data_IF_019715985646
#
_entry.id   IF_019715985646
#
_cell.length_a   1.000
_cell.length_b   1.000
_cell.length_c   1.000
_cell.angle_alpha   90.00
_cell.angle_beta   90.00
_cell.angle_gamma   90.00
#
_symmetry.space_group_name_H-M   'P 1'
#
loop_
_entity.id
_entity.type
_entity.pdbx_description
1 polymer ?
#
# COMPACT_ATOMS: atom_id res chain seq x y z
N UNK A 1 -25.30 44.36 -33.95
CA UNK A 1 -24.51 45.02 -32.44
C UNK A 1 -25.08 43.87 -31.73
N UNK A 2 -24.30 42.84 -31.31
CA UNK A 2 -25.22 41.85 -30.54
C UNK A 2 -23.94 41.92 -29.28
N UNK A 3 -24.45 42.82 -28.44
CA UNK A 3 -23.03 42.88 -26.97
C UNK A 3 -23.19 41.25 -26.10
N UNK A 4 -21.78 40.79 -26.50
CA UNK A 4 -21.68 40.13 -25.76
C UNK A 4 -21.43 40.01 -23.81
N UNK A 5 -22.24 39.74 -22.99
CA UNK A 5 -21.71 39.39 -21.32
C UNK A 5 -21.25 38.06 -20.89
N UNK A 6 -19.90 38.70 -20.71
CA UNK A 6 -19.05 37.75 -19.80
C UNK A 6 -19.29 37.34 -18.55
N UNK A 7 -20.03 36.36 -18.23
CA UNK A 7 -19.90 36.09 -16.80
C UNK A 7 -18.73 35.25 -16.03
N UNK A 8 -18.49 36.32 -15.46
CA UNK A 8 -17.50 35.56 -14.57
C UNK A 8 -17.58 34.45 -13.25
N UNK A 9 -17.59 33.91 -13.04
CA UNK A 9 -17.49 33.16 -11.42
C UNK A 9 -16.36 32.99 -10.97
N UNK A 10 -16.84 33.80 -9.49
CA UNK A 10 -16.29 33.85 -8.77
C UNK A 10 -16.02 32.98 -7.92
N UNK A 11 -15.10 31.64 -7.68
CA UNK A 11 -14.62 30.71 -6.61
C UNK A 11 -14.84 31.55 -5.33
N UNK A 12 -15.44 31.47 -4.34
CA UNK A 12 -15.87 31.57 -3.08
C UNK A 12 -15.28 30.08 -2.52
N UNK A 13 -13.67 30.65 -1.92
CA UNK A 13 -13.15 29.81 -1.07
C UNK A 13 -13.83 29.72 0.28
N UNK A 14 -14.03 28.82 0.63
CA UNK A 14 -15.02 28.30 1.60
C UNK A 14 -14.21 28.08 3.20
N UNK A 15 -13.03 28.48 3.47
CA UNK A 15 -12.43 28.89 4.83
C UNK A 15 -13.59 28.06 5.85
N UNK A 16 -13.78 26.64 5.77
CA UNK A 16 -14.10 26.36 6.96
C UNK A 16 -13.02 25.87 8.43
N UNK A 17 -13.17 27.22 9.40
CA UNK A 17 -12.37 27.31 10.35
C UNK A 17 -12.75 25.96 11.48
N UNK A 18 -12.07 25.04 11.30
CA UNK A 18 -12.69 23.50 11.71
C UNK A 18 -11.65 23.96 13.20
N UNK A 19 -12.22 25.02 14.38
CA UNK A 19 -11.81 25.18 15.41
C UNK A 19 -12.13 23.35 16.48
N UNK A 20 -11.20 23.17 15.98
CA UNK A 20 -10.78 21.75 17.12
C UNK A 20 -10.21 22.19 18.38
N UNK A 21 -11.04 21.88 19.51
CA UNK A 21 -10.55 22.17 20.82
C UNK A 21 -9.23 21.35 21.02
N UNK A 22 -8.27 21.28 21.09
CA UNK A 22 -6.78 21.02 21.51
C UNK A 22 -5.97 22.24 22.31
N UNK A 23 -5.13 21.73 23.16
CA UNK A 23 -4.76 23.07 23.75
C UNK A 23 -3.27 23.68 22.85
N UNK A 24 -2.98 24.83 22.72
CA UNK A 24 -2.42 25.52 21.42
C UNK A 24 -0.51 24.79 21.55
N UNK A 25 -0.56 23.79 20.85
CA UNK A 25 0.61 23.24 20.64
C UNK A 25 2.36 23.22 19.84
N UNK A 26 2.99 23.00 19.69
CA UNK A 26 3.80 23.43 18.88
C UNK A 26 3.42 23.11 17.55
N UNK A 27 2.99 22.16 17.23
CA UNK A 27 2.68 21.86 15.97
C UNK A 27 1.22 22.20 15.24
N UNK A 28 0.62 23.75 15.97
CA UNK A 28 -0.41 24.66 16.02
C UNK A 28 -0.34 25.13 14.42
N UNK A 29 1.79 25.71 14.00
CA UNK A 29 1.89 26.03 13.23
C UNK A 29 1.98 25.05 11.72
N UNK A 30 1.50 24.48 11.52
CA UNK A 30 1.51 23.38 10.36
C UNK A 30 0.18 23.77 9.98
N UNK A 31 0.42 24.12 8.40
CA UNK A 31 -0.24 24.15 7.24
C UNK A 31 -0.16 22.90 6.78
N UNK A 32 -1.30 22.28 6.35
CA UNK A 32 -1.30 20.66 5.68
C UNK A 32 -2.26 21.13 4.21
N UNK A 33 -1.51 20.20 3.28
CA UNK A 33 -2.25 20.51 1.65
C UNK A 33 -2.35 19.19 1.43
N UNK A 34 -3.88 18.79 1.29
CA UNK A 34 -3.70 17.28 0.32
C UNK A 34 -3.74 17.05 -0.83
N UNK A 35 -3.07 16.32 -1.65
CA UNK A 35 -2.42 16.61 -2.90
C UNK A 35 -3.14 15.25 -3.94
N UNK A 36 -4.57 15.03 -3.01
CA UNK A 36 -5.55 13.85 -3.82
C UNK A 36 -4.67 12.33 -3.53
N UNK A 37 -5.92 11.60 -3.79
CA UNK A 37 -5.43 9.85 -2.99
C UNK A 37 -4.25 9.57 -3.78
N UNK A 38 -3.32 8.87 -2.67
CA UNK A 38 -2.52 7.72 -3.32
C UNK A 38 -1.10 9.05 -3.44
N UNK A 39 -1.39 10.06 -3.43
CA UNK A 39 -0.51 11.58 -3.16
C UNK A 39 0.35 11.64 -1.66
N UNK A 40 1.62 11.80 -2.03
CA UNK A 40 2.37 12.44 -0.33
C UNK A 40 1.64 13.87 -0.12
N UNK A 41 1.23 13.63 0.75
CA UNK A 41 0.37 15.26 1.29
C UNK A 41 1.70 16.63 1.02
N UNK A 42 1.66 18.26 1.44
CA UNK A 42 2.46 18.97 1.42
C UNK A 42 2.43 19.35 2.90
N UNK A 43 3.60 20.26 3.82
CA UNK A 43 3.02 20.72 4.71
C UNK A 43 4.12 22.29 4.52
N UNK A 44 3.61 23.09 5.55
CA UNK A 44 4.24 24.41 5.84
C UNK A 44 3.96 25.02 7.45
N UNK A 45 5.32 25.17 8.07
CA UNK A 45 5.38 25.29 9.13
C UNK A 45 6.62 26.34 9.30
N UNK A 46 6.12 27.25 10.69
CA UNK A 46 7.33 27.73 10.88
C UNK A 46 8.84 27.36 11.48
N UNK A 47 9.96 27.62 11.01
CA UNK A 47 11.43 27.04 11.52
C UNK A 47 12.29 27.75 12.08
N UNK A 48 13.01 26.88 12.82
CA UNK A 48 12.60 25.51 13.14
C UNK A 48 11.49 25.66 13.67
N UNK A 49 10.87 24.45 13.49
CA UNK A 49 9.57 23.84 14.79
C UNK A 49 11.03 23.01 15.56
N UNK A 50 10.08 22.82 16.80
CA UNK A 50 10.89 22.17 17.98
C UNK A 50 9.52 22.01 18.83
N UNK A 51 9.85 20.68 19.57
CA UNK A 51 9.08 20.28 20.30
C UNK A 51 9.79 19.70 21.60
N UNK A 52 9.24 20.54 22.93
CA UNK A 52 10.02 19.64 24.07
C UNK A 52 9.58 18.05 24.87
N UNK A 53 8.43 17.86 24.15
CA UNK A 53 8.01 16.27 24.54
C UNK A 53 7.59 16.07 22.82
N UNK A 54 6.87 14.41 23.07
CA UNK A 54 6.48 14.56 21.71
C UNK A 54 4.93 14.62 21.68
N UNK A 55 5.03 15.06 20.66
CA UNK A 55 3.51 15.66 20.41
C UNK A 55 2.47 15.10 19.12
N UNK A 56 1.43 15.49 19.18
CA UNK A 56 0.31 14.92 17.63
C UNK A 56 -0.36 15.74 17.40
N UNK A 57 -0.78 16.28 16.02
CA UNK A 57 -2.01 16.81 15.73
C UNK A 57 -2.61 16.39 14.69
N UNK A 58 -4.03 16.11 14.62
CA UNK A 58 -4.76 15.90 13.63
C UNK A 58 -5.14 17.09 12.81
N UNK A 59 -4.76 16.52 11.56
CA UNK A 59 -4.84 17.69 9.91
C UNK A 59 -5.58 17.18 9.54
N UNK A 60 -6.14 15.82 9.34
CA UNK A 60 -7.45 15.53 9.20
C UNK A 60 -8.35 14.79 9.42
N UNK A 61 -9.69 15.35 9.78
CA UNK A 61 -10.34 14.04 10.60
C UNK A 61 -10.36 13.03 9.56
N UNK A 62 -10.61 11.64 10.22
CA UNK A 62 -10.95 10.35 9.32
C UNK A 62 -12.50 10.40 9.13
N UNK A 63 -13.31 9.77 8.20
CA UNK A 63 -14.91 9.51 8.12
C UNK A 63 -14.84 7.90 8.21
N UNK A 64 -14.07 7.09 7.80
CA UNK A 64 -14.16 5.64 7.66
C UNK A 64 -14.70 4.89 9.22
N UNK A 65 -14.25 3.57 8.94
CA UNK A 65 -14.17 2.84 10.35
C UNK A 65 -13.65 3.32 11.91
N UNK A 66 -14.07 2.77 12.79
CA UNK A 66 -13.50 3.06 13.97
C UNK A 66 -12.10 2.23 13.96
N UNK A 67 -10.73 3.10 14.40
CA UNK A 67 -9.88 1.90 14.97
C UNK A 67 -9.85 1.42 16.61
N UNK A 68 -10.05 0.02 16.75
CA UNK A 68 -10.03 -0.51 18.16
C UNK A 68 -8.74 -0.83 18.50
N UNK A 69 -8.45 -1.46 19.72
CA UNK A 69 -7.37 -2.10 20.07
C UNK A 69 -6.97 -3.49 19.30
N UNK A 70 -6.31 -4.03 18.85
CA UNK A 70 -5.70 -4.95 18.26
C UNK A 70 -5.99 -4.91 16.55
N UNK A 71 -6.41 -3.77 15.91
CA UNK A 71 -6.69 -3.96 14.81
C UNK A 71 -5.14 -3.05 14.02
N UNK A 72 -4.67 -3.63 12.95
CA UNK A 72 -3.71 -3.54 12.35
C UNK A 72 -3.97 -2.57 11.02
N UNK A 73 -3.49 -1.49 10.95
CA UNK A 73 -4.14 -0.36 10.32
C UNK A 73 -3.01 0.03 9.08
N UNK A 74 -3.25 0.28 7.87
CA UNK A 74 -2.71 0.63 6.95
C UNK A 74 -2.51 2.64 6.79
N UNK A 75 -1.09 2.67 7.03
CA UNK A 75 -0.70 3.98 7.20
C UNK A 75 0.44 4.17 5.94
N UNK A 76 0.13 5.54 5.37
CA UNK A 76 1.23 5.90 4.31
C UNK A 76 2.14 7.17 5.27
N UNK A 77 3.31 7.30 5.11
CA UNK A 77 3.76 8.58 5.97
C UNK A 77 4.58 9.32 5.06
N UNK A 78 4.68 10.53 5.74
CA UNK A 78 5.79 11.52 5.20
C UNK A 78 7.03 12.53 6.14
N UNK A 79 7.98 12.25 5.70
CA UNK A 79 8.95 12.90 6.79
C UNK A 79 9.90 14.38 6.10
N UNK A 80 9.76 15.10 6.97
CA UNK A 80 9.97 16.73 7.05
C UNK A 80 11.41 17.23 7.55
N UNK A 81 12.30 17.51 7.13
CA UNK A 81 13.29 18.01 8.10
C UNK A 81 12.41 19.51 8.81
N UNK A 82 13.03 19.40 10.37
CA UNK A 82 12.00 20.58 11.20
C UNK A 82 13.08 22.17 10.95
N UNK A 83 13.94 21.97 10.77
CA UNK A 83 15.20 23.46 10.52
C UNK A 83 14.67 24.18 8.90
N UNK A 84 14.24 23.20 7.77
CA UNK A 84 14.43 23.64 6.79
C UNK A 84 12.38 23.05 6.11
N UNK A 85 11.86 22.24 6.63
CA UNK A 85 10.64 22.44 5.36
C UNK A 85 11.07 20.87 4.48
N UNK A 86 12.60 20.28 4.51
CA UNK A 86 12.55 19.55 3.08
C UNK A 86 12.49 18.17 3.56
N UNK A 87 11.77 17.31 2.20
CA UNK A 87 11.29 16.37 2.80
C UNK A 87 12.61 15.65 2.64
N UNK A 88 12.46 14.89 3.33
CA UNK A 88 13.36 13.65 4.00
C UNK A 88 12.80 12.32 3.49
N UNK A 89 11.69 12.40 2.90
CA UNK A 89 10.94 10.91 2.39
C UNK A 89 9.76 10.87 2.51
N UNK A 90 8.89 9.45 1.53
CA UNK A 90 7.57 9.34 2.09
C UNK A 90 7.61 7.83 1.31
N UNK A 91 6.05 6.99 2.38
CA UNK A 91 5.66 5.73 1.28
C UNK A 91 5.16 5.50 0.26
N UNK A 92 4.56 7.04 0.11
CA UNK A 92 3.63 7.27 -1.44
C UNK A 92 4.16 6.61 -2.60
N UNK A 93 5.36 6.94 -2.81
CA UNK A 93 6.45 6.31 -3.08
C UNK A 93 6.91 4.93 -3.39
N UNK A 94 6.55 4.30 -2.26
CA UNK A 94 7.01 3.34 -1.78
C UNK A 94 5.63 2.69 -1.30
N UNK A 95 5.88 1.15 -0.87
CA UNK A 95 5.38 0.44 -0.23
C UNK A 95 4.46 1.18 1.55
N UNK A 96 3.22 0.92 1.60
CA UNK A 96 3.30 1.34 2.58
C UNK A 96 3.30 0.88 3.60
N UNK A 97 3.24 1.49 5.23
CA UNK A 97 3.42 0.43 6.37
C UNK A 97 2.18 0.27 7.09
N UNK A 98 2.68 -0.79 7.68
CA UNK A 98 1.42 -1.46 8.93
C UNK A 98 1.18 -0.84 10.19
N UNK A 99 0.46 -0.68 10.65
CA UNK A 99 1.10 -0.08 12.63
C UNK A 99 -0.36 -0.85 13.09
N UNK A 100 0.12 -2.13 14.04
CA UNK A 100 -0.95 -2.33 15.18
C UNK A 100 -1.28 -1.74 16.00
N UNK A 101 -2.18 -1.69 16.40
CA UNK A 101 -2.55 -0.53 17.52
C UNK A 101 -3.00 -1.81 19.02
N UNK A 102 -1.20 -1.99 19.47
CA UNK A 102 -1.45 -2.46 20.34
C UNK A 102 -0.82 -2.01 21.60
N UNK A 103 -0.08 -2.42 22.79
CA UNK A 103 0.77 -2.98 23.45
C UNK A 103 1.88 -2.42 23.68
N UNK A 104 2.19 -3.41 22.32
CA UNK A 104 3.95 -2.79 21.66
C UNK A 104 3.32 -1.23 21.32
N UNK A 105 2.78 -0.60 20.51
CA UNK A 105 2.73 0.78 20.01
C UNK A 105 2.72 1.50 21.36
N UNK A 106 1.72 1.30 22.23
CA UNK A 106 1.36 1.85 22.94
C UNK A 106 3.09 2.12 24.01
N UNK A 107 3.36 1.10 24.26
CA UNK A 107 4.99 1.02 24.98
C UNK A 107 5.43 2.35 24.42
N UNK A 108 5.97 2.16 22.75
CA UNK A 108 6.90 3.10 22.12
C UNK A 108 6.52 4.29 22.03
N UNK A 109 5.13 4.74 21.32
CA UNK A 109 4.43 6.06 20.57
C UNK A 109 3.09 6.15 21.44
N UNK A 110 3.23 6.25 22.74
CA UNK A 110 1.89 5.95 23.21
C UNK A 110 0.97 7.06 22.86
N UNK A 111 1.64 8.14 22.39
CA UNK A 111 0.74 9.74 21.30
C UNK A 111 0.09 8.98 20.52
N UNK A 112 0.69 8.21 19.89
CA UNK A 112 0.14 8.09 18.58
C UNK A 112 -0.93 6.94 18.15
N UNK A 113 -0.69 5.77 19.90
CA UNK A 113 -1.98 4.78 19.85
C UNK A 113 -2.68 5.05 20.42
N UNK A 114 -3.19 6.73 21.70
CA UNK A 114 -4.22 6.94 21.88
C UNK A 114 -4.99 7.94 20.66
N UNK A 115 -3.78 8.44 19.89
CA UNK A 115 -4.49 9.21 18.83
C UNK A 115 -5.48 8.32 17.96
N UNK A 116 -4.73 7.17 17.50
CA UNK A 116 -5.51 6.14 16.66
C UNK A 116 -6.72 5.71 17.29
N UNK A 117 -7.09 5.24 18.36
CA UNK A 117 -8.36 4.80 19.44
C UNK A 117 -9.03 6.37 19.23
N UNK A 118 -8.52 7.13 19.38
CA UNK A 118 -9.81 8.39 19.22
C UNK A 118 -9.87 9.14 18.24
N UNK A 119 -9.67 8.29 16.95
CA UNK A 119 -9.78 9.07 15.77
C UNK A 119 -10.48 7.38 14.84
N UNK A 120 -10.53 7.32 13.36
CA UNK A 120 -10.55 7.01 12.55
C UNK A 120 -10.12 6.77 11.23
N UNK A 121 -10.35 5.62 10.72
CA UNK A 121 -9.79 5.56 9.14
C UNK A 121 -10.00 6.95 8.76
N UNK A 122 -9.18 7.00 7.73
CA UNK A 122 -9.01 8.52 6.77
C UNK A 122 -8.56 9.33 7.64
N UNK A 123 -7.68 9.43 8.83
CA UNK A 123 -7.38 10.32 9.57
C UNK A 123 -5.79 10.55 9.08
N UNK A 124 -6.06 11.76 9.04
CA UNK A 124 -4.10 12.28 8.58
C UNK A 124 -3.39 13.09 10.20
N UNK A 125 -2.50 12.61 10.79
CA UNK A 125 -1.98 13.51 11.70
C UNK A 125 -0.70 13.49 11.66
N UNK A 126 -0.11 15.05 12.19
CA UNK A 126 1.36 15.12 12.44
C UNK A 126 2.01 14.30 13.58
N UNK A 127 3.08 13.96 13.77
CA UNK A 127 3.85 13.82 15.13
C UNK A 127 5.27 14.37 14.90
N UNK A 128 5.55 14.78 16.01
CA UNK A 128 7.01 15.02 16.04
C UNK A 128 7.76 15.20 18.00
N UNK A 129 8.71 14.71 17.54
CA UNK A 129 9.07 14.45 19.25
C UNK A 129 10.45 14.94 19.20
N UNK A 130 11.05 15.80 20.82
CA UNK A 130 12.28 16.41 20.43
C UNK A 130 13.36 15.57 19.60
N UNK A 131 14.04 16.55 18.88
CA UNK A 131 15.71 15.63 17.80
C UNK A 131 16.63 15.78 19.71
N UNK A 132 17.00 14.20 19.13
CA UNK A 132 17.72 13.48 19.91
C UNK A 132 19.47 13.51 18.80
N UNK A 133 20.59 13.44 19.62
CA UNK A 133 21.71 13.44 19.45
C UNK A 133 22.37 12.26 18.26
N UNK A 134 21.49 11.18 18.93
CA UNK A 134 22.12 9.45 18.62
C UNK A 134 21.03 9.81 17.10
N UNK A 135 19.93 10.58 17.07
CA UNK A 135 19.31 10.32 15.68
C UNK A 135 19.71 10.67 14.41
N UNK A 136 21.46 11.12 14.67
CA UNK A 136 21.79 11.66 13.14
C UNK A 136 22.55 10.79 12.24
N UNK A 137 22.36 9.37 12.48
CA UNK A 137 22.79 8.42 11.71
C UNK A 137 22.32 7.21 11.15
N UNK A 138 20.75 6.80 11.36
CA UNK A 138 20.12 6.33 10.37
C UNK A 138 19.02 6.51 9.11
N UNK A 139 19.79 5.98 7.97
CA UNK A 139 19.09 7.19 6.86
C UNK A 139 17.75 6.51 6.57
N UNK A 140 17.22 7.12 5.64
CA UNK A 140 15.74 7.32 5.04
C UNK A 140 15.22 5.54 4.68
N UNK A 141 16.08 4.31 4.73
CA UNK A 141 15.68 3.46 4.42
C UNK A 141 14.62 2.58 5.28
N UNK A 142 14.10 2.90 6.23
CA UNK A 142 13.04 2.46 7.69
C UNK A 142 11.98 3.67 8.07
N UNK A 143 10.63 4.01 7.43
CA UNK A 143 9.93 4.27 7.94
C UNK A 143 9.39 3.52 8.70
N UNK A 144 9.84 3.34 10.06
CA UNK A 144 9.50 2.10 11.03
C UNK A 144 10.13 2.22 12.07
N UNK A 145 11.73 2.25 12.14
CA UNK A 145 12.82 2.18 13.49
C UNK A 145 13.41 3.40 13.56
N UNK A 146 13.63 3.82 14.66
CA UNK A 146 14.12 5.08 15.38
C UNK A 146 14.20 6.66 14.28
N UNK A 147 13.75 7.40 14.61
CA UNK A 147 13.68 8.83 14.27
C UNK A 147 15.31 9.82 14.00
N UNK A 148 15.07 9.83 12.63
CA UNK A 148 15.38 10.36 11.65
C UNK A 148 16.36 11.75 12.12
N UNK A 149 17.81 12.11 11.75
CA UNK A 149 18.93 13.01 12.04
C UNK A 149 18.52 14.53 12.17
N UNK A 150 17.89 15.09 13.35
CA UNK A 150 17.69 16.25 13.43
C UNK A 150 16.06 16.25 13.14
N UNK A 151 15.17 16.88 14.38
CA UNK A 151 13.55 16.61 14.29
C UNK A 151 12.88 16.14 13.22
N UNK A 152 12.38 15.54 13.21
CA UNK A 152 11.66 15.65 12.09
C UNK A 152 10.36 15.61 12.52
N UNK A 153 9.10 16.54 11.55
CA UNK A 153 7.79 16.58 11.60
C UNK A 153 7.50 15.26 10.57
N UNK A 154 6.72 14.07 10.89
CA UNK A 154 6.11 13.20 10.45
C UNK A 154 4.59 13.34 10.34
N UNK A 155 4.10 13.22 9.56
CA UNK A 155 2.65 13.12 8.60
C UNK A 155 2.25 11.69 8.28
N UNK A 156 1.07 11.19 8.97
CA UNK A 156 0.77 10.06 9.15
C UNK A 156 -0.50 9.99 8.34
N UNK A 157 -0.96 8.86 7.32
CA UNK A 157 -2.06 9.35 6.68
C UNK A 157 -2.87 7.60 6.82
N UNK A 158 -3.64 7.50 7.77
CA UNK A 158 -4.35 5.82 7.79
C UNK A 158 -5.89 5.90 6.75
N UNK A 159 -5.31 4.84 5.60
CA UNK A 159 -5.83 4.83 4.17
C UNK A 159 -6.62 3.56 4.60
N UNK A 160 -5.96 2.47 5.60
CA UNK A 160 -7.30 1.61 5.44
C UNK A 160 -6.82 0.64 7.16
N UNK A 161 -7.46 -0.39 6.75
CA UNK A 161 -7.66 -1.61 8.08
C UNK A 161 -7.18 -2.90 7.06
N UNK A 162 -5.97 -3.66 7.71
CA UNK A 162 -5.98 -4.67 7.49
C UNK A 162 -6.67 -6.00 8.50
N UNK A 163 -7.49 -6.71 7.55
CA UNK A 163 -8.42 -7.69 8.32
C UNK A 163 -6.84 -8.19 9.42
N UNK A 164 -7.23 -9.15 10.67
CA UNK A 164 -7.26 -9.96 11.14
C UNK A 164 -6.96 -11.13 10.38
N UNK A 165 -8.28 -11.57 9.99
CA UNK A 165 -8.77 -12.68 9.46
C UNK A 165 -10.28 -12.71 7.75
N UNK A 166 -10.14 -13.46 7.30
CA UNK A 166 -11.33 -13.51 6.23
C UNK A 166 -12.66 -13.51 7.50
N UNK A 167 -13.44 -12.25 6.53
CA UNK A 167 -14.46 -12.04 6.92
C UNK A 167 -15.96 -11.50 6.32
N UNK A 168 -16.83 -12.37 5.92
CA UNK A 168 -18.11 -12.14 5.22
C UNK A 168 -18.94 -13.53 5.15
N UNK A 169 -19.80 -13.74 4.14
CA UNK A 169 -20.80 -15.07 3.97
C UNK A 169 -19.96 -15.89 3.27
N UNK A 170 -20.09 -17.20 4.30
CA UNK A 170 -19.74 -18.34 4.23
C UNK A 170 -20.41 -18.99 2.44
N UNK A 171 -19.79 -19.88 1.83
CA UNK A 171 -19.97 -20.05 0.92
C UNK A 171 -19.83 -21.69 0.83
N UNK A 172 -21.24 -22.73 0.29
CA UNK A 172 -20.56 -24.03 0.24
C UNK A 172 -19.69 -24.06 -1.29
N UNK A 173 -18.77 -25.03 -1.13
CA UNK A 173 -18.08 -24.96 -2.35
C UNK A 173 -18.93 -26.75 -2.89
N UNK A 174 -18.82 -26.98 -4.55
CA UNK A 174 -18.89 -27.95 -5.11
C UNK A 174 -17.58 -29.07 -4.25
N UNK A 175 -18.69 -30.31 -3.69
CA UNK A 175 -17.88 -31.26 -3.00
C UNK A 175 -16.86 -32.16 -3.59
N UNK A 176 -16.20 -32.15 -5.39
CA UNK A 176 -15.18 -32.55 -6.18
C UNK A 176 -14.33 -31.29 -5.48
N UNK A 177 -14.37 -30.19 -5.46
CA UNK A 177 -13.56 -28.85 -5.15
C UNK A 177 -12.44 -30.02 -3.62
N UNK A 178 -11.24 -29.47 -3.44
CA UNK A 178 -10.52 -29.41 -2.12
C UNK A 178 -11.39 -29.02 -1.12
N UNK A 179 -10.94 -29.56 0.13
CA UNK A 179 -12.00 -28.88 1.06
C UNK A 179 -10.58 -28.14 2.16
N UNK A 180 -11.04 -26.97 2.79
CA UNK A 180 -10.26 -26.41 3.63
C UNK A 180 -10.80 -26.32 4.90
N UNK A 181 -10.31 -26.59 6.04
CA UNK A 181 -10.58 -26.54 7.15
C UNK A 181 -9.61 -25.73 8.06
N UNK A 182 -10.54 -25.40 9.49
CA UNK A 182 -9.04 -24.73 10.55
C UNK A 182 -8.74 -25.39 11.30
N UNK A 183 -7.55 -25.78 11.77
CA UNK A 183 -7.25 -26.83 12.96
C UNK A 183 -6.35 -26.13 13.70
N UNK A 184 -6.88 -25.39 14.73
CA UNK A 184 -5.95 -24.62 15.81
C UNK A 184 -6.00 -23.65 15.30
N UNK A 185 -6.28 -23.02 14.36
CA UNK A 185 -6.57 -21.79 13.54
C UNK A 185 -5.53 -21.32 12.29
N UNK A 186 -5.18 -22.98 12.13
CA UNK A 186 -3.78 -23.12 10.55
C UNK A 186 -4.97 -23.62 10.05
N UNK A 187 -4.57 -23.51 8.34
CA UNK A 187 -5.69 -23.87 7.31
C UNK A 187 -5.07 -25.74 7.24
N UNK A 188 -5.86 -26.44 6.69
CA UNK A 188 -5.43 -27.68 6.14
C UNK A 188 -6.73 -27.72 4.87
N UNK A 189 -5.43 -28.48 4.01
CA UNK A 189 -6.14 -28.51 2.88
C UNK A 189 -6.43 -30.17 2.21
N UNK A 190 -7.51 -30.42 2.02
CA UNK A 190 -7.34 -31.85 1.73
C UNK A 190 -8.24 -32.00 0.53
N UNK A 191 -7.36 -32.41 -0.84
CA UNK A 191 -7.46 -32.90 -2.43
C UNK A 191 -8.65 -33.78 -1.84
N UNK A 192 -9.38 -34.29 -2.35
CA UNK A 192 -10.49 -35.47 -2.78
C UNK A 192 -9.69 -36.68 -3.22
N UNK A 193 -9.81 -37.82 -2.86
CA UNK A 193 -9.13 -38.78 -3.89
C UNK A 193 -9.65 -39.52 -4.85
N UNK A 194 -8.95 -39.87 -6.05
CA UNK A 194 -9.17 -40.04 -7.34
C UNK A 194 -9.95 -38.61 -8.08
N UNK A 195 -9.19 -37.65 -7.62
CA UNK A 195 -9.92 -36.42 -8.65
C UNK A 195 -8.36 -36.26 -9.87
N UNK A 196 -8.68 -35.64 -11.22
CA UNK A 196 -7.44 -35.88 -11.90
C UNK A 196 -6.99 -34.30 -11.69
N UNK A 197 -5.65 -33.96 -11.86
CA UNK A 197 -4.75 -32.51 -12.19
C UNK A 197 -6.14 -31.74 -12.71
N UNK A 198 -6.17 -30.34 -12.03
CA UNK A 198 -7.14 -29.40 -12.57
C UNK A 198 -5.95 -29.17 -14.15
N UNK A 199 -7.11 -28.97 -14.99
CA UNK A 199 -6.43 -28.28 -16.14
C UNK A 199 -6.80 -26.83 -16.40
N UNK A 200 -8.08 -26.25 -15.54
CA UNK A 200 -8.28 -24.84 -15.60
C UNK A 200 -8.24 -24.25 -14.46
N UNK A 201 -8.06 -22.97 -14.34
CA UNK A 201 -7.94 -22.29 -12.79
C UNK A 201 -9.36 -22.15 -12.45
N UNK A 202 -9.38 -22.93 -11.27
CA UNK A 202 -10.61 -22.80 -10.07
C UNK A 202 -10.16 -21.41 -9.46
N UNK A 203 -11.40 -20.44 -9.32
CA UNK A 203 -11.13 -19.54 -7.78
C UNK A 203 -12.52 -19.77 -7.57
N UNK A 204 -12.64 -20.44 -6.03
CA UNK A 204 -13.70 -20.38 -5.43
C UNK A 204 -13.69 -19.47 -3.36
N UNK A 205 -14.99 -18.88 -3.85
CA UNK A 205 -15.32 -18.08 -2.41
C UNK A 205 -15.39 -19.62 -1.50
N UNK A 206 -14.99 -19.78 0.02
CA UNK A 206 -15.16 -20.41 0.72
C UNK A 206 -15.93 -19.42 1.56
N UNK A 207 -15.27 -17.95 1.91
CA UNK A 207 -16.13 -16.71 2.98
C UNK A 207 -16.03 -15.59 1.42
N UNK A 208 -17.31 -14.92 1.29
CA UNK A 208 -17.59 -14.00 0.17
C UNK A 208 -17.29 -12.82 1.15
N UNK A 209 -16.29 -12.09 1.12
CA UNK A 209 -16.03 -10.72 1.45
C UNK A 209 -16.81 -9.90 1.44
N UNK A 210 -17.05 -8.71 1.92
CA UNK A 210 -18.06 -7.35 1.81
C UNK A 210 -17.03 -6.27 1.65
N UNK A 211 -15.64 -6.11 1.78
CA UNK A 211 -14.45 -4.93 1.25
C UNK A 211 -14.78 -4.94 -0.16
N UNK A 212 -13.65 -3.85 0.05
CA UNK A 212 -13.06 -3.28 -2.06
C UNK A 212 -12.55 -4.87 -2.55
N UNK A 213 -13.69 -4.57 -4.00
CA UNK A 213 -13.10 -6.07 -5.11
C UNK A 213 -11.51 -5.21 -5.42
N UNK A 214 -10.76 -6.42 -5.39
CA UNK A 214 -9.02 -6.88 -5.74
C UNK A 214 -9.15 -6.65 -7.47
N UNK A 215 -8.00 -5.55 -7.74
CA UNK A 215 -7.84 -5.51 -9.31
C UNK A 215 -6.77 -6.39 -9.14
N UNK A 216 -6.41 -6.82 -10.87
CA UNK A 216 -5.27 -7.30 -11.41
C UNK A 216 -3.85 -6.84 -11.07
N UNK A 217 -3.57 -5.50 -10.62
CA UNK A 217 -2.23 -5.07 -10.40
C UNK A 217 -2.80 -4.81 -9.11
N UNK A 218 -3.23 -4.89 -8.07
CA UNK A 218 -3.39 -3.97 -7.23
C UNK A 218 -2.19 -5.28 -5.50
N UNK A 219 -1.80 -4.21 -4.71
CA UNK A 219 -1.30 -4.59 -3.75
C UNK A 219 -2.34 -5.53 -2.91
N UNK A 220 -2.05 -6.67 -2.66
CA UNK A 220 -2.84 -7.23 -1.30
C UNK A 220 -2.28 -7.62 -0.49
N UNK A 221 -2.94 -7.54 0.71
CA UNK A 221 -2.60 -7.89 2.26
C UNK A 221 -3.27 -9.28 2.50
N UNK A 222 -2.36 -10.26 2.61
CA UNK A 222 -2.77 -12.23 2.67
C UNK A 222 -2.23 -12.63 3.70
N UNK A 223 -3.36 -13.68 4.40
CA UNK A 223 -2.48 -14.76 4.43
C UNK A 223 -3.29 -15.99 3.79
N UNK A 224 -2.10 -17.17 3.38
CA UNK A 224 -2.34 -17.96 2.69
C UNK A 224 -1.58 -19.19 2.54
N UNK A 225 -2.15 -20.17 2.68
CA UNK A 225 -1.41 -21.84 2.74
C UNK A 225 -1.64 -22.71 1.10
N UNK A 226 0.04 -23.01 0.66
CA UNK A 226 -0.22 -23.61 -0.87
C UNK A 226 0.21 -25.74 -0.45
N UNK A 227 -0.73 -26.16 -1.20
CA UNK A 227 -0.41 -27.38 -1.48
C UNK A 227 0.07 -27.92 -2.15
N UNK A 228 0.82 -28.96 -2.73
CA UNK A 228 1.17 -29.69 -4.09
C UNK A 228 -0.03 -30.79 -4.77
N UNK A 229 -0.78 -30.42 -5.57
CA UNK A 229 -1.20 -31.36 -6.14
C UNK A 229 -1.34 -32.94 -6.26
N UNK A 230 -0.13 -33.30 -6.05
CA UNK A 230 0.34 -35.10 -6.39
C UNK A 230 -0.24 -35.67 -5.32
N UNK A 231 0.69 -34.94 -3.88
CA UNK A 231 0.61 -35.30 -2.68
C UNK A 231 -0.35 -34.74 -1.38
N UNK A 232 -0.63 -33.84 -1.93
CA UNK A 232 -1.07 -32.46 -1.06
C UNK A 232 -0.23 -32.16 0.39
N UNK A 233 0.83 -32.24 0.12
CA UNK A 233 2.03 -31.85 0.77
C UNK A 233 2.16 -30.34 0.66
N UNK A 234 1.94 -29.50 2.03
CA UNK A 234 2.11 -28.21 1.89
C UNK A 234 3.99 -27.66 1.79
N UNK A 235 3.90 -26.72 0.65
CA UNK A 235 5.21 -26.28 0.41
C UNK A 235 5.31 -24.76 0.81
N UNK A 236 4.37 -24.06 0.88
CA UNK A 236 4.66 -22.76 1.34
C UNK A 236 2.70 -22.36 2.39
N UNK A 237 3.52 -21.18 3.37
CA UNK A 237 2.40 -20.79 3.61
C UNK A 237 3.17 -19.17 4.14
N UNK A 238 1.94 -18.21 4.66
CA UNK A 238 1.97 -17.17 5.40
C UNK A 238 0.88 -17.16 6.13
N UNK A 239 0.56 -17.79 7.48
CA UNK A 239 -0.93 -17.80 7.39
C UNK A 239 -0.62 -17.09 9.23
N UNK A 240 0.32 -17.04 9.89
CA UNK A 240 0.39 -16.84 11.76
C UNK A 240 1.08 -15.44 11.37
N UNK A 241 0.72 -14.33 11.86
CA UNK A 241 1.90 -12.94 12.18
C UNK A 241 1.06 -12.28 11.37
N UNK A 242 2.19 -10.89 10.68
CA UNK A 242 1.80 -10.31 9.72
C UNK A 242 1.48 -10.75 8.48
N UNK A 243 0.54 -10.30 7.68
CA UNK A 243 0.04 -10.43 6.49
C UNK A 243 1.21 -10.39 5.43
N UNK A 244 0.93 -11.40 4.28
CA UNK A 244 2.32 -10.92 3.28
C UNK A 244 1.41 -9.96 2.70
N UNK A 245 2.52 -9.00 2.31
CA UNK A 245 2.12 -8.06 1.26
C UNK A 245 2.54 -8.39 0.17
N UNK A 246 2.07 -8.20 -1.24
CA UNK A 246 2.08 -8.83 -2.67
C UNK A 246 1.68 -7.88 -3.40
N UNK A 247 2.28 -7.81 -4.35
CA UNK A 247 1.72 -7.29 -5.97
C UNK A 247 1.17 -8.52 -6.62
N UNK A 248 -0.61 -8.34 -7.05
CA UNK A 248 -0.64 -9.03 -7.86
C UNK A 248 -0.02 -9.43 -9.93
N UNK A 249 0.39 -8.05 -9.84
CA UNK A 249 1.35 -8.40 -11.21
C UNK A 249 2.47 -9.06 -11.11
N UNK A 250 3.22 -9.00 -9.69
CA UNK A 250 4.53 -9.87 -9.33
C UNK A 250 3.79 -11.33 -8.90
N UNK A 251 2.81 -12.17 -8.89
CA UNK A 251 2.96 -13.43 -8.30
C UNK A 251 2.69 -14.27 -9.94
N UNK A 252 2.53 -15.59 -9.50
CA UNK A 252 2.10 -16.20 -10.58
C UNK A 252 0.54 -16.14 -11.10
N UNK A 253 0.45 -16.19 -12.30
CA UNK A 253 -0.87 -16.02 -13.24
C UNK A 253 -2.28 -16.70 -12.40
N UNK A 254 -2.48 -17.77 -11.77
CA UNK A 254 -2.98 -18.49 -10.95
C UNK A 254 -3.68 -17.50 -9.79
N UNK A 255 -2.75 -16.74 -9.30
CA UNK A 255 -3.23 -15.85 -8.05
C UNK A 255 -3.82 -14.50 -8.55
N UNK A 256 -2.47 -14.15 -9.26
CA UNK A 256 -3.21 -12.49 -10.21
C UNK A 256 -4.99 -12.81 -10.91
N UNK A 257 -5.45 -13.61 -11.82
CA UNK A 257 -6.19 -14.20 -12.33
C UNK A 257 -7.51 -14.81 -11.43
N UNK A 258 -6.98 -15.28 -10.11
CA UNK A 258 -8.18 -16.14 -9.37
C UNK A 258 -8.64 -15.31 -8.21
N UNK A 259 -7.84 -13.87 -7.80
CA UNK A 259 -7.84 -13.12 -6.99
C UNK A 259 -8.37 -12.04 -7.67
N UNK A 260 -8.51 -11.26 -9.07
CA UNK A 260 -8.66 -10.16 -9.11
C UNK A 260 -10.81 -10.60 -9.31
N UNK A 261 -11.24 -9.65 -8.67
CA UNK A 261 -12.51 -9.40 -8.88
C UNK A 261 -13.21 -9.72 -7.48
N UNK A 262 -12.16 -10.71 -6.38
CA UNK A 262 -12.45 -11.04 -5.19
C UNK A 262 -12.27 -9.68 -4.40
N UNK A 263 -12.96 -9.93 -2.92
CA UNK A 263 -13.43 -8.77 -2.31
C UNK A 263 -12.39 -8.93 -1.00
N UNK A 264 -12.10 -7.60 -0.61
CA UNK A 264 -11.44 -7.85 0.60
C UNK A 264 -12.41 -8.50 1.99
N UNK A 265 -12.00 -9.47 2.93
CA UNK A 265 -12.76 -10.04 3.83
C UNK A 265 -12.62 -11.65 2.92
N UNK A 266 -12.69 -11.99 1.37
CA UNK A 266 -12.86 -13.12 0.67
C UNK A 266 -11.99 -14.24 1.64
N UNK A 267 -12.12 -15.28 1.67
CA UNK A 267 -11.51 -16.42 1.71
C UNK A 267 -11.45 -16.97 0.71
N UNK A 268 -10.30 -17.46 -0.74
CA UNK A 268 -10.36 -18.16 -1.98
C UNK A 268 -10.20 -19.23 -1.99
N UNK A 269 -10.45 -20.14 -2.01
CA UNK A 269 -9.79 -21.48 -2.40
C UNK A 269 -9.32 -21.83 -3.93
N UNK A 270 -8.17 -21.97 -4.30
CA UNK A 270 -7.58 -21.54 -5.41
C UNK A 270 -6.89 -23.45 -6.03
N UNK A 271 -7.53 -23.52 -7.32
CA UNK A 271 -6.94 -24.71 -7.89
C UNK A 271 -6.22 -23.86 -8.77
N UNK A 272 -4.86 -24.16 -9.32
CA UNK A 272 -4.17 -23.84 -10.15
C UNK A 272 -2.86 -24.73 -10.90
N UNK A 273 -3.57 -24.73 -12.05
CA UNK A 273 -3.34 -25.69 -13.17
C UNK A 273 -1.38 -25.43 -13.32
N UNK A 274 -0.41 -26.44 -13.82
CA UNK A 274 0.72 -26.03 -14.32
C UNK A 274 1.12 -24.61 -14.80
N UNK A 275 0.66 -24.81 -15.72
CA UNK A 275 0.84 -23.72 -16.73
C UNK A 275 0.42 -22.30 -16.05
N UNK A 276 -0.04 -22.48 -15.08
CA UNK A 276 -0.49 -20.88 -14.07
C UNK A 276 0.33 -21.05 -12.73
N UNK A 277 0.85 -21.97 -12.80
CA UNK A 277 2.11 -22.40 -11.43
C UNK A 277 3.11 -21.99 -12.04
N UNK A 278 4.28 -22.82 -11.27
CA UNK A 278 5.51 -22.68 -11.89
C UNK A 278 6.27 -23.40 -12.83
N UNK A 279 5.38 -24.06 -13.82
CA UNK A 279 5.41 -24.94 -14.26
C UNK A 279 5.68 -26.57 -13.89
N UNK A 280 5.79 -27.39 -15.20
CA UNK A 280 5.93 -28.94 -15.36
C UNK A 280 7.69 -28.90 -15.00
N UNK A 281 7.87 -30.10 -14.30
CA UNK A 281 9.52 -30.85 -13.25
C UNK A 281 10.39 -30.43 -14.47
N UNK A 282 10.00 -30.50 -15.95
CA UNK A 282 10.99 -30.95 -17.45
C UNK A 282 11.25 -29.17 -17.27
N UNK A 283 10.34 -28.48 -17.53
CA UNK A 283 10.68 -27.14 -17.56
C UNK A 283 11.19 -26.44 -16.49
N UNK A 284 11.03 -26.92 -15.62
CA UNK A 284 11.85 -26.22 -14.28
C UNK A 284 13.31 -26.68 -13.90
N UNK A 285 13.18 -28.20 -14.41
CA UNK A 285 14.74 -28.41 -14.02
C UNK A 285 14.86 -28.71 -12.86
N UNK A 286 16.17 -29.94 -12.62
CA UNK A 286 16.25 -31.10 -11.33
C UNK A 286 16.69 -30.01 -9.80
N UNK A 287 17.20 -28.60 -10.07
CA UNK A 287 17.94 -27.78 -9.24
C UNK A 287 16.60 -26.50 -9.25
N UNK A 288 15.42 -26.86 -9.16
CA UNK A 288 14.15 -26.40 -8.92
C UNK A 288 13.72 -25.93 -7.47
N UNK A 289 13.54 -24.60 -7.15
CA UNK A 289 12.93 -24.92 -5.43
C UNK A 289 11.61 -24.59 -5.69
N UNK A 290 11.04 -24.28 -6.68
CA UNK A 290 9.78 -24.19 -6.57
C UNK A 290 9.26 -25.20 -7.11
N UNK A 291 7.82 -26.17 -6.29
CA UNK A 291 7.11 -27.36 -7.00
C UNK A 291 6.43 -27.04 -8.48
N UNK A 292 6.99 -28.33 -8.62
CA UNK A 292 6.24 -28.20 -10.27
C UNK A 292 4.90 -28.75 -9.97
N UNK A 293 4.14 -28.62 -11.21
CA UNK A 293 2.92 -29.74 -11.66
C UNK A 293 1.66 -28.10 -10.59
N UNK A 294 0.98 -29.49 -11.13
CA UNK A 294 -0.29 -27.80 -10.01
C UNK A 294 -0.44 -27.46 -8.67
N UNK A 295 -0.88 -26.73 -8.39
CA UNK A 295 -1.20 -26.39 -6.94
C UNK A 295 -2.94 -26.18 -6.27
N UNK A 296 -2.67 -26.38 -4.98
CA UNK A 296 -3.96 -26.24 -4.66
C UNK A 296 -3.37 -24.72 -3.37
N UNK A 297 -4.67 -23.34 -3.61
CA UNK A 297 -4.30 -22.48 -2.29
C UNK A 297 -5.34 -22.19 -1.56
N UNK A 298 -5.22 -21.79 -0.02
CA UNK A 298 -6.21 -21.03 0.28
C UNK A 298 -5.80 -19.93 0.59
N UNK A 299 -6.42 -18.65 0.22
CA UNK A 299 -6.20 -17.37 0.39
C UNK A 299 -7.01 -16.58 1.14
N UNK A 300 -6.74 -16.05 1.99
CA UNK A 300 -7.63 -14.80 3.00
C UNK A 300 -6.92 -13.40 2.28
N UNK A 301 -7.95 -12.86 1.61
CA UNK A 301 -7.99 -11.47 1.48
C UNK A 301 -8.24 -10.47 2.80
N UNK A 302 -6.72 -9.88 3.23
CA UNK A 302 -7.14 -8.83 4.20
C UNK A 302 -7.12 -7.73 4.05
N UNK A 303 -6.63 -7.05 3.09
CA UNK A 303 -6.66 -5.61 2.63
C UNK A 303 -6.21 -5.61 1.02
N UNK A 304 -5.93 -4.29 0.50
CA UNK A 304 -5.91 -4.06 -0.45
C UNK A 304 -5.23 -2.87 -0.72
N UNK A 305 -4.21 -2.38 -1.70
CA UNK A 305 -3.85 -1.27 -2.25
C UNK A 305 -3.74 -0.81 -3.31
N UNK A 306 -4.17 0.29 -3.95
CA UNK A 306 -4.30 0.69 -5.66
C UNK A 306 -2.45 0.36 -5.75
N UNK A 307 -2.29 -0.20 -7.29
CA UNK A 307 -1.19 -0.04 -7.54
C UNK A 307 -0.11 1.27 -7.35
N UNK A 308 0.92 1.31 -7.37
CA UNK A 308 1.94 2.48 -7.39
C UNK A 308 2.20 3.38 -8.27
N UNK A 309 1.43 4.33 -8.65
CA UNK A 309 1.99 4.90 -9.95
C UNK A 309 2.90 4.92 -10.34
N UNK A 310 3.83 4.28 -11.03
CA UNK A 310 4.99 4.64 -11.37
C UNK A 310 4.98 6.34 -11.87
N UNK A 311 5.09 7.57 -11.47
CA UNK A 311 4.96 9.26 -12.34
C UNK A 311 5.83 8.42 -13.72
N UNK A 312 4.50 8.52 -14.89
CA UNK A 312 4.71 8.61 -16.40
C UNK A 312 6.07 9.78 -16.13
N UNK A 313 7.24 9.57 -16.70
CA UNK A 313 8.21 10.15 -17.49
C UNK A 313 8.11 11.49 -17.71
N UNK A 314 8.08 12.82 -17.00
CA UNK A 314 7.10 14.10 -17.46
C UNK A 314 7.01 14.90 -18.80
N UNK A 315 6.33 14.43 -19.62
CA UNK A 315 6.07 15.17 -20.74
C UNK A 315 6.57 16.52 -20.88
N UNK A 316 6.97 16.91 -20.01
CA UNK A 316 7.22 18.36 -19.79
C UNK A 316 8.96 18.55 -20.29
N UNK A 317 9.65 17.79 -21.15
CA UNK A 317 10.80 18.64 -22.17
C UNK A 317 10.64 19.09 -23.31
N UNK A 318 10.80 20.28 -23.22
CA UNK A 318 10.62 21.20 -24.25
C UNK A 318 11.88 20.59 -24.90
N UNK A 319 11.84 20.13 -26.51
CA UNK A 319 12.90 20.51 -27.06
C UNK A 319 13.55 21.67 -27.02
N UNK A 320 15.23 21.60 -26.62
CA UNK A 320 16.32 22.73 -26.87
C UNK A 320 15.87 23.44 -28.34
N UNK A 321 15.27 24.47 -28.40
CA UNK A 321 15.27 25.43 -29.38
C UNK A 321 16.43 26.11 -29.58
N UNK A 322 17.37 25.56 -30.27
CA UNK A 322 18.42 26.10 -30.85
C UNK A 322 18.37 26.73 -31.89
N UNK A 323 17.69 27.95 -32.10
CA UNK A 323 17.88 28.30 -33.59
C UNK A 323 18.94 29.77 -33.52
N UNK A 324 20.40 29.75 -34.02
CA UNK A 324 20.07 30.40 -34.92
C UNK A 324 21.60 31.26 -34.18
N UNK A 325 22.99 31.14 -34.77
CA UNK A 325 23.89 32.13 -36.21
C UNK A 325 25.08 31.96 -36.60
N UNK A 326 25.06 31.67 -37.78
CA UNK A 326 25.38 32.61 -38.77
C UNK A 326 25.85 31.85 -40.25
N UNK A 327 25.17 32.46 -41.21
CA UNK A 327 25.73 32.24 -42.81
C UNK A 327 27.04 33.02 -43.27
N UNK A 328 27.44 31.65 -43.88
CA UNK A 328 28.30 32.00 -44.94
C UNK A 328 28.16 31.18 -46.28
N UNK A 329 27.45 31.49 -47.29
CA UNK A 329 27.32 31.41 -48.93
C UNK A 329 28.10 30.24 -49.66
N UNK A 330 27.47 29.57 -50.76
CA UNK A 330 28.68 28.27 -51.60
C UNK A 330 28.68 29.29 -52.67
N UNK A 331 30.15 28.94 -53.44
CA UNK A 331 30.44 28.70 -54.83
C UNK A 331 30.90 27.84 -55.12
N UNK A 332 31.60 27.38 -56.36
CA UNK A 332 31.58 26.31 -57.30
C UNK A 332 33.14 25.84 -57.79
N UNK A 333 32.88 24.77 -58.19
CA UNK A 333 33.64 24.40 -59.23
C UNK A 333 35.17 23.56 -58.52
N UNK A 334 35.72 22.50 -59.72
CA UNK A 334 36.86 22.09 -60.08
C UNK A 334 37.19 20.85 -59.69
N UNK A 335 37.81 19.98 -60.45
CA UNK A 335 38.23 18.86 -60.93
C UNK A 335 39.83 18.71 -60.55
N UNK A 336 40.22 17.92 -60.31
CA UNK A 336 41.47 17.40 -60.84
C UNK A 336 43.11 17.77 -60.05
N UNK A 337 43.61 16.91 -59.07
CA UNK A 337 44.18 15.39 -59.51
C UNK A 337 44.73 14.81 -58.39
#
# INVERSE_FOLDING_TARGET
>A
MRNSLKLSAAAVALTLLLAGCGGGGDLDSIDYEDQGEGRAPSISFETPLTVDEPQTRVLKEGDGADIEEGDTVEVNASLFNAEDQSSLGDSYSQQPITITVDDTLKDQLPEIHDLLLDNKVGVTFAYAQPASDDAASQGADGAGQDGGAGGAVEVYSVDGKILSEAEGTEVTPPEDLPKVSLTDGDPEITIPEGQDEPTELVAQDLIEGDGEEVGPQDGVFVHYAGVRWEDGEQFDAQWTGQPASLSLDQVIPGWSEGLAGKKVGSRVLLEIPAEKAYGTAEELGEDAQQPAGALVFVVDILGRTDPVETPAPNASGQAPQDENHQSATPEESGADQ
#
